data_IF_587834192223
#
_entry.id   IF_587834192223
#
_cell.length_a   1.000
_cell.length_b   1.000
_cell.length_c   1.000
_cell.angle_alpha   90.00
_cell.angle_beta   90.00
_cell.angle_gamma   90.00
#
_symmetry.space_group_name_H-M   'P 1'
#
loop_
_entity.id
_entity.type
_entity.pdbx_description
1 polymer ?
#
# COMPACT_ATOMS: atom_id res chain seq x y z
N UNK A 1 -13.10 -5.14 -14.04
CA UNK A 1 -12.74 -4.44 -12.63
C UNK A 1 -13.63 -3.55 -12.53
N UNK A 2 -13.76 -2.15 -13.10
CA UNK A 2 -14.41 -1.30 -13.64
C UNK A 2 -15.73 -1.23 -12.29
N UNK A 3 -16.01 -2.23 -12.46
CA UNK A 3 -17.73 -2.72 -11.87
C UNK A 3 -17.01 -3.22 -10.30
N UNK A 4 -16.20 -4.00 -10.43
CA UNK A 4 -15.73 -4.52 -8.89
C UNK A 4 -15.24 -3.26 -7.99
N UNK A 5 -14.60 -2.12 -9.04
CA UNK A 5 -14.16 -1.08 -7.53
C UNK A 5 -15.02 -0.19 -7.76
N UNK A 6 -16.32 0.35 -8.58
CA UNK A 6 -17.37 0.69 -8.73
C UNK A 6 -18.71 -0.01 -7.23
N UNK A 7 -18.35 -0.77 -6.95
CA UNK A 7 -19.40 -1.54 -6.27
C UNK A 7 -19.64 -0.95 -5.01
N UNK A 8 -18.77 -1.14 -4.66
CA UNK A 8 -18.79 -0.62 -2.99
C UNK A 8 -18.73 0.76 -3.10
N UNK A 9 -18.85 1.67 -3.47
CA UNK A 9 -18.81 2.94 -3.87
C UNK A 9 -20.41 3.35 -4.23
N UNK A 10 -21.23 2.03 -5.12
CA UNK A 10 -22.51 2.47 -5.47
C UNK A 10 -23.44 1.63 -4.34
N UNK A 11 -22.76 1.36 -3.52
CA UNK A 11 -23.52 0.35 -2.11
C UNK A 11 -23.49 1.42 -1.41
N UNK A 12 -22.53 1.81 -0.82
CA UNK A 12 -22.56 2.81 0.29
C UNK A 12 -22.97 4.34 0.03
N UNK A 13 -23.01 5.28 -0.99
CA UNK A 13 -23.15 6.48 -1.73
C UNK A 13 -25.32 6.14 -1.88
N UNK A 14 -25.59 5.00 -1.82
CA UNK A 14 -27.23 5.03 -2.07
C UNK A 14 -27.55 5.10 -3.64
N UNK A 15 -28.48 4.60 -3.93
CA UNK A 15 -29.08 4.11 -5.24
C UNK A 15 -29.30 5.56 -6.00
N UNK A 16 -28.37 6.61 -5.74
CA UNK A 16 -29.02 8.11 -6.06
C UNK A 16 -27.99 9.25 -6.75
N UNK A 17 -27.07 8.10 -7.45
CA UNK A 17 -25.66 9.03 -7.80
C UNK A 17 -25.93 8.73 -9.44
N UNK A 18 -25.50 9.74 -10.06
CA UNK A 18 -25.47 9.81 -11.50
C UNK A 18 -24.65 8.65 -12.01
N UNK A 19 -24.92 8.00 -12.82
CA UNK A 19 -24.11 6.62 -13.05
C UNK A 19 -22.76 7.71 -14.22
N UNK A 20 -22.90 8.56 -14.74
CA UNK A 20 -21.43 8.98 -15.59
C UNK A 20 -20.51 9.36 -14.47
N UNK A 21 -20.77 10.39 -13.32
CA UNK A 21 -19.86 10.74 -12.61
C UNK A 21 -19.24 9.85 -12.03
N UNK A 22 -20.15 8.69 -11.48
CA UNK A 22 -19.13 7.83 -10.81
C UNK A 22 -18.18 6.77 -11.50
N UNK A 23 -18.56 6.39 -12.81
CA UNK A 23 -17.46 5.80 -14.17
C UNK A 23 -16.50 7.03 -14.26
N UNK A 24 -16.47 8.03 -14.36
CA UNK A 24 -15.23 8.94 -14.79
C UNK A 24 -14.41 8.41 -13.44
N UNK A 25 -14.78 9.17 -11.72
CA UNK A 25 -14.70 8.82 -10.82
C UNK A 25 -13.30 7.05 -10.88
N UNK A 26 -13.78 6.19 -11.02
CA UNK A 26 -13.64 4.87 -11.02
C UNK A 26 -12.33 4.58 -12.42
N UNK A 27 -12.28 5.26 -13.49
CA UNK A 27 -11.39 5.79 -14.45
C UNK A 27 -10.29 6.41 -14.42
N UNK A 28 -10.83 7.46 -13.16
CA UNK A 28 -9.24 8.44 -12.81
C UNK A 28 -8.31 6.73 -12.06
N UNK A 29 -9.37 6.32 -10.57
CA UNK A 29 -8.78 5.44 -10.02
C UNK A 29 -8.10 4.69 -10.90
N UNK A 30 -8.38 4.03 -11.54
CA UNK A 30 -7.57 3.04 -13.06
C UNK A 30 -6.89 3.61 -13.24
N UNK A 31 -6.29 4.48 -13.70
CA UNK A 31 -5.48 5.64 -14.23
C UNK A 31 -4.25 5.66 -13.09
N UNK A 32 -4.53 6.14 -12.08
CA UNK A 32 -3.88 6.52 -10.86
C UNK A 32 -2.86 5.36 -10.55
N UNK A 33 -3.29 3.93 -10.31
CA UNK A 33 -3.14 2.82 -10.05
C UNK A 33 -2.63 2.45 -11.34
N UNK A 34 -1.95 2.65 -12.54
CA UNK A 34 -1.41 2.21 -13.88
C UNK A 34 -2.23 0.94 -14.49
N UNK A 35 -3.84 0.83 -14.33
CA UNK A 35 -4.53 0.21 -14.87
C UNK A 35 -5.23 0.84 -16.28
N UNK A 36 -4.91 1.75 -16.64
CA UNK A 36 -5.35 2.43 -17.68
C UNK A 36 -5.75 1.03 -18.61
N UNK A 37 -7.26 1.39 -19.77
CA UNK A 37 -7.20 0.48 -20.62
C UNK A 37 -7.88 -0.43 -20.23
N UNK A 38 -7.23 -1.13 -19.22
CA UNK A 38 -8.22 -2.56 -18.28
C UNK A 38 -9.09 -2.34 -17.86
N UNK A 39 -10.17 -1.83 -17.56
CA UNK A 39 -11.43 -1.54 -16.90
C UNK A 39 -12.46 -2.51 -17.27
N UNK A 40 -12.54 -3.22 -18.16
CA UNK A 40 -13.80 -3.93 -18.49
C UNK A 40 -12.55 -5.04 -18.84
N UNK A 41 -11.58 -5.89 -18.22
CA UNK A 41 -10.92 -6.84 -17.43
C UNK A 41 -11.28 -7.60 -16.56
N UNK A 42 -11.17 -8.92 -16.89
CA UNK A 42 -11.71 -10.04 -15.37
C UNK A 42 -10.66 -9.92 -14.69
N UNK A 43 -11.00 -10.18 -13.38
CA UNK A 43 -9.39 -10.74 -12.60
C UNK A 43 -8.60 -11.45 -12.83
N UNK A 44 -8.94 -12.83 -13.46
CA UNK A 44 -8.71 -13.84 -13.93
C UNK A 44 -7.81 -13.29 -14.88
N UNK A 45 -7.90 -12.26 -15.41
CA UNK A 45 -6.95 -11.87 -16.90
C UNK A 45 -6.05 -10.93 -16.86
N UNK A 46 -5.73 -10.56 -15.26
CA UNK A 46 -4.74 -9.46 -14.61
C UNK A 46 -3.65 -10.30 -13.98
N UNK A 47 -2.21 -9.95 -14.31
CA UNK A 47 -1.15 -10.93 -13.32
C UNK A 47 -1.86 -10.04 -11.44
N UNK A 48 -0.85 -11.19 -10.94
CA UNK A 48 -1.12 -10.51 -9.77
C UNK A 48 -0.86 -9.06 -8.96
N UNK A 49 0.19 -8.19 -9.59
CA UNK A 49 0.50 -6.83 -9.57
C UNK A 49 -0.64 -6.17 -9.82
N UNK A 50 -1.52 -6.66 -10.70
CA UNK A 50 -2.25 -5.71 -11.92
C UNK A 50 -3.32 -6.17 -10.50
N UNK A 51 -3.67 -7.09 -10.08
CA UNK A 51 -4.81 -7.57 -9.29
C UNK A 51 -4.93 -6.88 -7.64
N UNK A 52 -3.53 -6.82 -7.31
CA UNK A 52 -3.43 -5.73 -5.95
C UNK A 52 -3.61 -4.79 -6.73
N UNK A 53 -3.32 -4.31 -7.55
CA UNK A 53 -3.39 -2.67 -7.92
C UNK A 53 -5.13 -1.90 -7.98
N UNK A 54 -5.62 -3.11 -8.50
CA UNK A 54 -7.46 -3.14 -8.68
C UNK A 54 -7.31 -3.20 -7.13
N UNK A 55 -6.84 -3.84 -6.56
CA UNK A 55 -7.47 -4.25 -5.08
C UNK A 55 -7.44 -2.48 -4.21
N UNK A 56 -5.74 -2.29 -4.78
CA UNK A 56 -6.31 -0.93 -3.90
C UNK A 56 -6.83 0.40 -4.37
N UNK A 57 -7.09 0.41 -6.01
CA UNK A 57 -8.17 1.04 -6.61
C UNK A 57 -9.75 1.15 -5.95
N UNK A 58 -9.70 -0.49 -5.75
CA UNK A 58 -10.90 -0.32 -5.06
C UNK A 58 -11.21 0.19 -3.44
N UNK A 59 -10.01 -0.23 -2.82
CA UNK A 59 -9.85 0.53 -1.21
C UNK A 59 -10.36 1.90 -1.13
N UNK A 60 -9.14 2.75 -1.94
CA UNK A 60 -9.32 4.50 -2.44
C UNK A 60 -10.87 5.08 -3.31
N UNK A 61 -11.44 3.93 -3.68
CA UNK A 61 -12.80 4.43 -3.94
C UNK A 61 -13.81 4.54 -3.48
N UNK A 62 -13.83 4.11 -2.18
CA UNK A 62 -14.43 4.54 -0.76
C UNK A 62 -14.00 6.06 0.13
N UNK A 63 -12.76 6.83 -0.33
CA UNK A 63 -12.77 7.86 0.01
C UNK A 63 -11.72 7.86 1.54
N UNK A 64 -11.18 6.91 2.00
CA UNK A 64 -11.50 6.60 3.65
C UNK A 64 -10.48 7.58 3.78
N UNK A 65 -10.70 7.52 5.44
CA UNK A 65 -9.60 8.77 5.81
C UNK A 65 -8.25 7.82 6.23
N UNK A 66 -8.18 6.38 6.53
CA UNK A 66 -7.67 5.29 7.11
C UNK A 66 -7.65 4.14 6.00
N UNK A 67 -6.49 4.10 5.75
CA UNK A 67 -6.30 2.48 4.57
C UNK A 67 -5.52 1.47 5.48
N UNK A 68 -6.14 0.53 6.35
CA UNK A 68 -5.67 -0.97 6.41
C UNK A 68 -4.78 -1.40 5.11
N UNK A 69 -3.68 -2.13 5.51
CA UNK A 69 -2.48 -3.14 4.56
C UNK A 69 -2.63 -4.02 5.22
N UNK A 70 -2.67 -5.44 5.04
CA UNK A 70 -2.33 -6.64 5.84
C UNK A 70 -1.40 -7.41 4.68
N UNK A 71 0.23 -7.31 4.79
CA UNK A 71 1.13 -8.09 3.98
C UNK A 71 0.48 -8.10 2.49
N UNK A 72 0.26 -6.75 1.88
CA UNK A 72 -0.01 -6.47 1.24
C UNK A 72 0.47 -6.97 -0.59
N UNK A 73 1.64 -6.88 -0.26
CA UNK A 73 3.02 -7.70 -1.05
C UNK A 73 3.52 -9.37 -0.93
N UNK A 74 3.02 -9.74 0.25
CA UNK A 74 3.55 -11.08 0.63
C UNK A 74 3.46 -11.83 -0.60
N UNK A 75 2.37 -11.91 -1.52
CA UNK A 75 2.47 -13.12 -2.73
C UNK A 75 2.75 -12.51 -3.53
N UNK A 76 3.82 -11.62 -3.78
CA UNK A 76 4.33 -11.09 -5.14
C UNK A 76 6.22 -11.39 -4.74
N UNK A 77 6.95 -11.71 -6.15
CA UNK A 77 8.23 -11.92 -6.10
C UNK A 77 8.98 -10.35 -6.14
N UNK A 78 10.25 -10.53 -5.87
CA UNK A 78 11.16 -9.41 -5.23
C UNK A 78 10.90 -8.36 -6.25
N UNK A 79 11.22 -8.48 -7.47
CA UNK A 79 10.82 -7.38 -8.86
C UNK A 79 9.29 -6.42 -8.70
N UNK A 80 8.29 -8.06 -8.72
CA UNK A 80 7.02 -7.23 -8.39
C UNK A 80 6.56 -6.15 -7.20
N UNK A 81 7.19 -6.98 -6.18
CA UNK A 81 7.30 -6.06 -4.69
C UNK A 81 7.40 -4.82 -4.75
N UNK A 82 8.57 -4.59 -5.52
CA UNK A 82 9.45 -3.30 -5.32
C UNK A 82 8.51 -2.33 -6.72
N UNK A 83 8.35 -2.62 -7.56
CA UNK A 83 7.44 -2.16 -8.51
C UNK A 83 6.46 -1.89 -7.21
N UNK A 84 5.47 -2.50 -6.80
CA UNK A 84 4.16 -1.85 -5.81
C UNK A 84 4.51 -1.20 -5.26
N UNK A 85 5.83 -1.15 -4.11
CA UNK A 85 5.91 -0.41 -3.04
C UNK A 85 6.21 1.13 -3.51
N UNK A 86 6.51 1.45 -4.88
CA UNK A 86 7.11 2.65 -5.87
C UNK A 86 5.40 3.13 -6.35
N UNK A 87 4.65 2.40 -6.70
CA UNK A 87 3.63 2.44 -7.02
C UNK A 87 2.49 3.17 -5.95
N UNK A 88 2.91 2.42 -4.59
CA UNK A 88 2.08 3.10 -3.26
C UNK A 88 2.53 4.23 -3.03
N UNK A 89 3.58 4.38 -3.02
CA UNK A 89 4.27 5.34 -2.46
C UNK A 89 3.92 6.93 -3.91
N UNK A 90 3.48 6.68 -4.97
CA UNK A 90 2.75 7.57 -5.53
C UNK A 90 1.49 7.79 -5.44
N UNK A 91 0.76 6.34 -4.97
CA UNK A 91 -0.23 6.66 -5.31
C UNK A 91 -0.88 8.04 -3.58
N UNK A 92 -0.22 7.28 -2.90
CA UNK A 92 0.06 7.90 -1.62
C UNK A 92 0.17 9.36 -1.69
N UNK A 93 1.13 9.62 -2.31
CA UNK A 93 1.43 11.41 -2.85
C UNK A 93 0.64 11.78 -3.01
N UNK A 94 -0.21 11.63 -4.27
CA UNK A 94 -1.43 11.82 -4.74
C UNK A 94 -2.32 12.36 -3.39
N UNK A 95 -3.29 11.52 -3.02
CA UNK A 95 -4.09 11.26 -2.12
C UNK A 95 -4.01 11.70 -0.49
N UNK A 96 -2.73 11.36 0.22
CA UNK A 96 -2.01 11.52 1.68
C UNK A 96 -2.85 10.97 2.72
N UNK A 97 -3.52 10.20 2.39
CA UNK A 97 -4.19 9.22 3.56
C UNK A 97 -3.52 8.58 4.62
N UNK A 98 -4.23 8.50 5.77
CA UNK A 98 -3.56 7.33 6.91
C UNK A 98 -3.26 6.26 6.48
N UNK A 99 -1.86 5.73 6.58
CA UNK A 99 -2.28 4.15 5.77
C UNK A 99 -1.27 3.03 7.21
N UNK A 100 -1.86 2.44 8.07
CA UNK A 100 -1.70 1.33 8.44
C UNK A 100 -0.81 0.06 7.79
N UNK A 101 0.38 -0.01 7.52
CA UNK A 101 1.16 -1.15 6.45
C UNK A 101 1.33 -2.61 7.70
N UNK A 102 0.83 -3.36 7.52
CA UNK A 102 1.52 -4.52 8.26
C UNK A 102 2.53 -5.23 7.53
N UNK A 103 3.62 -5.82 7.64
CA UNK A 103 4.41 -6.15 7.10
C UNK A 103 5.53 -7.14 7.72
N UNK A 104 6.07 -8.21 7.05
CA UNK A 104 7.14 -8.80 7.82
C UNK A 104 8.34 -8.16 6.94
N UNK A 105 8.58 -7.61 5.63
CA UNK A 105 9.31 -6.91 5.54
C UNK A 105 10.32 -5.34 5.86
N UNK A 106 11.55 -5.72 6.47
CA UNK A 106 12.31 -4.55 7.44
C UNK A 106 12.33 -3.57 6.30
N UNK A 107 12.93 -3.80 4.94
CA UNK A 107 12.81 -3.11 3.84
C UNK A 107 11.30 -2.70 3.30
N UNK A 108 10.77 -2.64 3.26
CA UNK A 108 9.21 -2.12 3.32
C UNK A 108 8.78 -1.49 4.28
N UNK A 109 8.72 -1.57 5.39
CA UNK A 109 8.63 -1.04 6.70
C UNK A 109 9.57 0.20 6.88
N UNK A 110 10.81 0.21 6.41
CA UNK A 110 11.36 2.01 6.31
C UNK A 110 11.37 2.22 5.21
N UNK A 111 10.94 1.80 4.09
CA UNK A 111 10.94 2.64 2.34
C UNK A 111 9.35 3.17 2.93
N UNK A 112 8.29 2.38 3.51
CA UNK A 112 6.91 3.23 3.06
C UNK A 112 6.36 4.19 4.32
N UNK A 113 7.20 3.73 5.03
CA UNK A 113 6.01 4.50 6.48
C UNK A 113 7.45 5.62 6.94
N UNK A 114 6.24 6.14 7.99
CA UNK A 114 6.97 7.24 8.74
C UNK A 114 7.12 7.02 10.00
N UNK A 115 6.46 6.21 10.80
CA UNK A 115 6.92 5.58 11.91
C UNK A 115 6.89 3.48 11.47
N UNK A 116 7.88 2.93 12.21
CA UNK A 116 7.56 1.61 12.41
C UNK A 116 7.11 1.11 13.81
N UNK A 117 6.18 0.72 13.93
CA UNK A 117 5.90 0.08 14.84
C UNK A 117 6.07 -1.83 15.46
N UNK A 118 6.93 -1.91 16.12
CA UNK A 118 7.53 -3.55 16.49
C UNK A 118 7.20 -3.51 17.48
N UNK A 119 6.60 -5.02 17.25
CA UNK A 119 5.57 -5.83 17.79
C UNK A 119 6.16 -6.86 18.37
N UNK A 120 5.62 -7.44 19.63
CA UNK A 120 6.22 -8.84 20.21
C UNK A 120 5.77 -9.46 20.07
N UNK A 121 6.27 -10.91 19.84
CA UNK A 121 5.13 -12.41 19.91
C UNK A 121 4.25 -12.01 20.92
N UNK A 122 3.67 -13.22 21.04
CA UNK A 122 2.30 -13.78 21.70
C UNK A 122 2.40 -13.52 23.50
N UNK A 123 1.93 -12.60 23.91
CA UNK A 123 0.66 -11.56 23.62
C UNK A 123 1.26 -10.43 22.80
N UNK A 124 0.83 -10.28 21.47
CA UNK A 124 1.44 -9.13 21.08
C UNK A 124 1.26 -7.62 21.73
N UNK A 125 2.42 -7.15 22.06
CA UNK A 125 2.62 -5.67 22.65
C UNK A 125 3.58 -4.78 21.91
N UNK A 126 3.15 -3.60 21.85
CA UNK A 126 4.25 -2.40 21.30
C UNK A 126 5.11 -2.73 22.01
N UNK A 127 6.37 -3.04 21.23
CA UNK A 127 7.84 -3.02 22.14
C UNK A 127 8.58 -1.29 21.75
N UNK A 128 8.39 -1.14 20.80
CA UNK A 128 9.57 -0.08 19.99
C UNK A 128 8.57 0.79 19.00
N UNK A 129 8.74 1.99 19.07
CA UNK A 129 8.45 2.71 17.89
C UNK A 129 9.42 3.52 17.38
N UNK A 130 9.89 3.25 16.17
CA UNK A 130 11.25 3.74 15.26
C UNK A 130 10.51 5.04 14.57
N UNK A 131 10.82 6.03 14.36
CA UNK A 131 10.90 7.50 13.64
C UNK A 131 11.71 7.40 12.38
N UNK A 132 11.43 7.41 10.97
CA UNK A 132 11.43 7.00 10.07
C UNK A 132 12.36 8.64 9.45
N UNK A 133 12.95 9.02 9.52
CA UNK A 133 13.74 10.36 8.95
C UNK A 133 14.62 10.56 7.78
N UNK A 134 13.89 9.27 7.12
CA UNK A 134 14.18 9.64 5.53
C UNK A 134 13.17 10.55 4.56
N UNK A 135 13.76 11.50 3.63
CA UNK A 135 13.19 12.80 3.17
C UNK A 135 12.07 11.97 1.87
N UNK A 136 11.06 12.63 1.96
CA UNK A 136 10.20 12.27 1.19
C UNK A 136 10.32 13.50 0.07
N UNK A 137 10.13 12.95 -1.48
CA UNK A 137 9.50 11.46 -2.05
C UNK A 137 11.02 10.94 -2.07
N UNK A 138 10.37 9.59 -1.61
CA UNK A 138 11.39 8.25 -1.37
C UNK A 138 11.17 7.86 -2.68
N UNK A 139 12.69 8.10 -3.49
CA UNK A 139 13.26 6.55 -4.95
C UNK A 139 13.40 5.40 -4.17
N UNK A 140 13.67 4.54 -5.33
CA UNK A 140 14.02 3.36 -4.88
C UNK A 140 15.39 3.58 -4.36
N UNK A 141 16.37 4.47 -4.87
CA UNK A 141 17.66 4.30 -4.58
C UNK A 141 17.99 5.15 -3.65
N UNK A 142 16.85 5.33 -2.71
CA UNK A 142 17.09 5.72 -1.29
C UNK A 142 17.78 4.80 -0.02
N UNK A 143 17.54 3.33 -0.50
CA UNK A 143 17.36 2.34 -0.11
C UNK A 143 19.26 2.10 -0.34
N UNK A 144 20.24 3.18 -0.70
CA UNK A 144 21.85 2.79 -0.86
C UNK A 144 22.06 3.80 -0.15
N UNK A 145 21.43 4.86 0.79
CA UNK A 145 21.57 5.80 1.60
C UNK A 145 21.98 4.62 2.81
N UNK A 146 23.20 5.30 3.32
CA UNK A 146 23.59 4.62 5.00
C UNK A 146 22.54 4.32 5.97
N UNK A 147 22.05 5.95 5.85
CA UNK A 147 21.09 6.22 6.94
C UNK A 147 19.69 5.09 6.89
N UNK A 148 19.35 4.14 5.28
CA UNK A 148 18.54 3.56 5.43
C UNK A 148 18.69 2.14 5.80
N UNK A 149 19.89 1.87 5.58
CA UNK A 149 20.37 0.76 6.13
C UNK A 149 20.60 0.86 7.67
N UNK A 150 20.65 1.59 7.93
CA UNK A 150 21.29 1.84 9.29
C UNK A 150 19.84 1.50 10.03
N UNK A 151 18.84 1.94 9.79
CA UNK A 151 17.80 1.92 9.74
C UNK A 151 17.21 0.72 10.03
N UNK A 152 17.20 0.10 8.98
CA UNK A 152 17.03 -1.59 8.80
C UNK A 152 17.77 -2.04 9.67
N UNK A 153 19.06 -1.87 10.11
CA UNK A 153 19.91 -3.15 10.78
C UNK A 153 19.32 -2.68 12.77
N UNK A 154 19.30 -1.48 12.60
CA UNK A 154 18.87 -1.02 13.88
C UNK A 154 17.19 -1.85 14.72
N UNK A 155 16.38 -2.39 13.58
CA UNK A 155 14.82 -2.32 13.81
C UNK A 155 15.17 -4.08 13.68
N UNK A 156 16.09 -4.63 12.84
CA UNK A 156 16.76 -6.16 12.92
C UNK A 156 17.11 -6.53 14.03
N UNK A 157 18.15 -5.68 14.58
CA UNK A 157 18.39 -6.41 16.20
C UNK A 157 18.01 -6.13 17.34
N UNK A 158 16.55 -4.97 16.95
CA UNK A 158 15.93 -4.96 18.18
C UNK A 158 14.56 -6.22 17.33
N UNK A 159 14.38 -6.40 16.63
CA UNK A 159 13.11 -7.79 16.16
C UNK A 159 14.12 -9.40 16.44
N UNK A 160 15.38 -9.34 16.78
CA UNK A 160 15.94 -10.55 16.96
C UNK A 160 15.75 -10.46 18.59
N UNK A 161 15.96 -9.67 19.33
CA UNK A 161 16.04 -9.56 20.79
C UNK A 161 14.58 -9.78 21.71
N UNK A 162 13.77 -9.34 20.41
CA UNK A 162 12.16 -9.53 21.09
C UNK A 162 11.66 -10.96 20.97
N UNK A 163 12.39 -11.90 20.03
CA UNK A 163 12.06 -13.34 19.54
C UNK A 163 12.97 -14.08 20.67
N UNK A 164 13.92 -13.28 20.92
CA UNK A 164 15.11 -14.47 21.94
C UNK A 164 14.74 -14.87 23.59
#
# INVERSE_FOLDING_TARGET
IRKNIGLLRNLVAGRGGNGSSAGAAVDDLLRVVGLDGFGDKFPHQLSGGMQQRAALARALALDPAVLLMDEPFGALDEITRDRMAIELMRVWQQYRKTVLFVTHSLSEAVLLSDRVVLMSPRPGRVQRIFEIDLPRPRAPEIRLMPRFQDLVLEINRELYAVMS
#
